data_IF_332927622313
#
_entry.id   IF_332927622313
#
_cell.length_a   1.000
_cell.length_b   1.000
_cell.length_c   1.000
_cell.angle_alpha   90.00
_cell.angle_beta   90.00
_cell.angle_gamma   90.00
#
_symmetry.space_group_name_H-M   'P 1'
#
loop_
_entity.id
_entity.type
_entity.pdbx_description
1 polymer ?
#
# COMPACT_ATOMS: atom_id res chain seq x y z
N UNK A 1 12.51 17.63 40.75
CA UNK A 1 13.59 16.67 39.95
C UNK A 1 12.86 15.89 38.90
N UNK A 2 13.30 16.03 37.55
CA UNK A 2 13.23 15.05 36.65
C UNK A 2 13.30 13.91 36.67
N UNK A 3 12.58 12.74 36.96
CA UNK A 3 12.54 11.19 37.47
C UNK A 3 13.59 10.77 36.16
N UNK A 4 14.31 9.89 35.92
CA UNK A 4 15.08 8.88 34.65
C UNK A 4 16.24 10.03 34.01
N UNK A 5 17.66 8.87 33.62
CA UNK A 5 17.74 9.46 32.39
C UNK A 5 19.17 11.28 32.77
N UNK A 6 20.24 10.99 32.32
CA UNK A 6 21.42 12.05 32.15
C UNK A 6 20.58 13.22 31.07
N UNK A 7 20.71 14.38 31.34
CA UNK A 7 20.49 15.57 30.86
C UNK A 7 21.54 15.54 28.89
N UNK A 8 20.37 15.76 27.95
CA UNK A 8 21.32 15.97 26.71
C UNK A 8 22.11 16.82 27.50
N UNK A 9 23.72 16.66 26.20
CA UNK A 9 24.67 16.89 26.31
C UNK A 9 25.26 17.44 24.30
N UNK A 10 25.79 18.30 23.98
CA UNK A 10 26.27 18.52 22.39
C UNK A 10 26.82 17.71 22.34
N UNK A 11 26.91 16.42 21.68
CA UNK A 11 28.06 15.37 21.66
C UNK A 11 28.47 15.32 20.22
N UNK A 12 30.06 15.57 19.94
CA UNK A 12 30.19 14.90 18.35
C UNK A 12 29.89 13.92 18.29
N UNK A 13 29.47 13.49 16.66
CA UNK A 13 29.32 12.01 16.34
C UNK A 13 30.68 11.52 15.33
N UNK A 14 30.90 10.10 15.85
CA UNK A 14 32.39 9.47 15.73
C UNK A 14 32.10 8.35 15.15
N UNK A 15 32.88 7.92 14.76
CA UNK A 15 32.47 6.16 14.02
C UNK A 15 32.46 5.08 14.92
N UNK A 16 33.64 4.91 16.16
CA UNK A 16 33.50 4.21 17.57
C UNK A 16 32.52 5.22 18.04
N UNK A 17 30.87 5.08 17.83
CA UNK A 17 29.94 5.41 18.43
C UNK A 17 29.95 4.84 20.07
N UNK A 18 29.02 5.42 20.63
CA UNK A 18 29.30 5.73 22.27
C UNK A 18 27.90 4.73 22.12
N UNK A 19 27.45 4.08 23.39
CA UNK A 19 26.27 3.03 24.10
C UNK A 19 25.19 3.73 23.91
N UNK A 20 24.68 4.89 23.91
CA UNK A 20 23.53 6.05 23.52
C UNK A 20 23.24 5.99 22.49
N UNK A 21 24.70 6.45 21.28
CA UNK A 21 24.35 6.13 19.79
C UNK A 21 23.93 5.21 19.19
N UNK A 22 24.69 3.69 19.75
CA UNK A 22 24.25 2.29 19.48
C UNK A 22 22.90 2.17 20.02
N UNK A 23 21.88 2.22 20.81
CA UNK A 23 20.85 2.48 21.72
C UNK A 23 19.96 3.19 20.52
N UNK A 24 20.30 4.30 20.25
CA UNK A 24 19.92 4.99 18.98
C UNK A 24 19.31 4.37 17.81
N UNK A 25 20.49 4.08 17.03
CA UNK A 25 20.64 2.81 15.44
C UNK A 25 20.29 1.56 16.05
N UNK A 26 20.03 0.97 16.59
CA UNK A 26 19.33 -0.86 17.09
C UNK A 26 18.06 -0.41 16.96
N UNK A 27 17.64 1.48 17.89
CA UNK A 27 15.90 1.49 17.92
C UNK A 27 15.23 2.09 16.32
N UNK A 28 16.07 2.39 15.70
CA UNK A 28 15.95 2.92 14.54
C UNK A 28 15.91 2.50 13.11
N UNK A 29 16.72 1.28 13.56
CA UNK A 29 16.72 0.06 12.57
C UNK A 29 15.51 -0.54 12.26
N UNK A 30 15.11 -0.85 14.17
CA UNK A 30 13.85 -1.60 14.23
C UNK A 30 12.56 -1.14 13.60
N UNK A 31 13.10 0.58 13.13
CA UNK A 31 11.64 1.05 12.96
C UNK A 31 10.64 1.60 13.30
N UNK A 32 11.72 2.06 15.17
CA UNK A 32 10.80 2.90 15.73
C UNK A 32 10.56 4.19 15.53
N UNK A 33 9.35 4.57 16.08
CA UNK A 33 9.37 6.63 16.33
C UNK A 33 10.19 7.43 16.55
N UNK A 34 10.70 8.29 16.66
CA UNK A 34 11.26 9.05 17.69
C UNK A 34 11.23 9.31 19.07
N UNK A 35 9.55 9.31 19.30
CA UNK A 35 8.78 9.46 20.42
C UNK A 35 9.28 8.61 21.43
N UNK A 36 9.21 6.96 20.57
CA UNK A 36 9.82 5.46 21.09
C UNK A 36 11.16 5.65 21.77
N UNK A 37 11.87 5.61 20.73
CA UNK A 37 13.43 6.01 21.11
C UNK A 37 13.66 7.22 22.29
N UNK A 38 13.40 8.49 22.27
CA UNK A 38 13.76 9.04 23.61
C UNK A 38 13.13 8.97 25.32
N UNK A 39 12.06 8.34 24.90
CA UNK A 39 11.49 7.81 26.51
C UNK A 39 12.15 6.41 26.42
N UNK A 40 12.53 5.16 25.35
CA UNK A 40 13.04 3.83 25.99
C UNK A 40 14.80 4.71 26.57
N UNK A 41 15.52 5.54 25.98
CA UNK A 41 16.51 6.00 26.39
C UNK A 41 16.34 6.86 27.96
N UNK A 42 15.36 7.53 28.02
CA UNK A 42 15.21 7.54 29.39
C UNK A 42 14.59 6.55 30.36
N UNK A 43 14.29 5.83 30.17
CA UNK A 43 13.68 4.39 30.90
C UNK A 43 15.45 3.32 31.36
N UNK A 44 16.11 3.54 30.47
CA UNK A 44 17.17 2.78 30.51
C UNK A 44 18.44 3.47 31.16
N UNK A 45 17.95 4.64 31.53
CA UNK A 45 19.02 6.00 32.35
C UNK A 45 20.12 6.37 31.96
N UNK A 46 19.72 6.70 30.16
CA UNK A 46 20.56 6.58 29.18
C UNK A 46 20.43 8.64 28.91
N UNK A 47 21.24 9.11 28.16
CA UNK A 47 21.00 10.45 27.41
C UNK A 47 19.20 10.92 27.30
N UNK A 48 18.58 12.11 28.12
CA UNK A 48 17.73 12.35 27.55
C UNK A 48 17.77 13.34 26.65
N UNK A 49 17.44 12.26 25.27
CA UNK A 49 17.41 13.19 23.91
C UNK A 49 15.67 13.51 24.01
N UNK A 50 15.24 14.87 23.50
CA UNK A 50 14.16 15.19 23.27
C UNK A 50 14.04 14.61 21.61
N UNK A 51 12.45 14.31 21.83
CA UNK A 51 12.35 13.49 20.46
C UNK A 51 12.45 14.25 18.94
N UNK A 52 12.10 15.79 19.01
CA UNK A 52 12.42 16.25 17.66
C UNK A 52 13.91 15.85 17.32
N UNK A 53 15.39 15.63 18.37
CA UNK A 53 16.27 15.43 18.19
C UNK A 53 16.50 14.13 17.94
N UNK A 54 16.21 13.09 18.15
CA UNK A 54 16.71 11.71 17.99
C UNK A 54 16.98 11.47 16.05
N UNK A 55 15.73 11.73 15.34
CA UNK A 55 15.47 11.98 13.90
C UNK A 55 17.00 12.46 13.13
N UNK A 56 17.38 13.98 14.04
CA UNK A 56 18.54 14.25 13.24
C UNK A 56 19.72 13.54 13.68
N UNK A 57 19.87 13.25 14.80
CA UNK A 57 20.46 12.30 15.51
C UNK A 57 20.80 11.08 14.43
N UNK A 58 20.19 10.67 14.36
CA UNK A 58 19.86 8.91 13.61
C UNK A 58 20.51 9.64 12.12
N UNK A 59 19.99 10.24 11.55
CA UNK A 59 20.31 10.51 10.07
C UNK A 59 21.75 10.79 9.82
N UNK A 60 23.02 11.34 10.83
CA UNK A 60 23.99 11.86 10.93
C UNK A 60 24.81 10.87 11.46
N UNK A 61 24.74 9.69 12.16
CA UNK A 61 24.83 8.41 12.15
C UNK A 61 25.00 7.42 11.09
N UNK A 62 23.61 7.70 10.32
CA UNK A 62 23.46 6.65 9.55
C UNK A 62 24.51 7.04 8.69
N UNK A 63 24.03 8.18 7.83
CA UNK A 63 25.68 8.81 7.30
C UNK A 63 26.91 8.39 7.42
N UNK A 64 27.40 8.58 8.17
CA UNK A 64 28.42 7.87 9.34
C UNK A 64 29.16 6.27 8.78
N UNK A 65 27.93 5.93 9.13
CA UNK A 65 27.52 4.53 9.17
C UNK A 65 27.66 3.82 7.80
N UNK A 66 26.97 4.53 7.07
CA UNK A 66 27.27 4.20 5.14
C UNK A 66 28.32 4.72 4.55
N UNK A 67 29.02 5.97 4.99
CA UNK A 67 30.50 6.34 4.62
C UNK A 67 31.79 4.92 4.78
N UNK A 68 31.54 4.91 6.11
CA UNK A 68 32.25 3.66 6.90
C UNK A 68 32.11 2.07 6.51
N UNK A 69 31.06 2.33 5.95
CA UNK A 69 30.82 0.85 5.32
C UNK A 69 30.84 0.79 3.64
N UNK A 70 30.94 2.03 2.82
CA UNK A 70 31.31 2.11 1.67
C UNK A 70 33.05 2.13 1.48
N UNK A 71 33.87 2.84 2.12
CA UNK A 71 34.86 2.84 2.69
C UNK A 71 35.53 1.15 2.73
N UNK A 72 34.89 0.76 3.61
CA UNK A 72 34.96 -0.83 3.83
C UNK A 72 34.99 -1.69 2.30
N UNK A 73 33.96 -1.29 1.83
CA UNK A 73 33.77 -1.99 0.51
C UNK A 73 34.77 -1.54 -0.53
N UNK A 74 35.12 -0.62 -0.58
CA UNK A 74 36.32 -0.11 -1.74
C UNK A 74 37.64 -0.53 -1.05
N UNK A 75 37.79 -0.23 -0.05
CA UNK A 75 39.00 -1.31 0.76
C UNK A 75 39.16 -2.83 0.49
N UNK A 76 38.14 -3.28 0.09
CA UNK A 76 38.15 -4.90 -0.29
C UNK A 76 38.10 -5.51 0.88
N UNK A 77 37.38 -5.00 2.13
CA UNK A 77 37.40 -5.22 3.25
C UNK A 77 35.89 -6.42 4.19
N UNK A 78 35.14 -6.22 2.75
CA UNK A 78 34.03 -6.84 2.87
C UNK A 78 33.35 -7.67 1.21
N UNK A 79 33.18 -8.64 0.66
CA UNK A 79 33.00 -9.23 -0.30
C UNK A 79 31.65 -9.04 -0.51
N UNK A 80 31.24 -9.35 -2.01
CA UNK A 80 29.87 -9.98 -2.55
C UNK A 80 29.20 -11.03 -2.09
N UNK A 81 27.89 -11.03 -1.50
CA UNK A 81 27.26 -12.09 -1.30
C UNK A 81 26.46 -12.74 -2.14
N UNK A 82 26.25 -13.75 -1.82
CA UNK A 82 25.16 -15.03 -2.66
C UNK A 82 23.81 -14.28 -3.19
N UNK A 83 23.39 -13.95 -4.43
CA UNK A 83 22.02 -13.30 -4.52
C UNK A 83 21.84 -11.67 -4.18
N UNK A 84 23.04 -11.08 -4.06
CA UNK A 84 23.16 -9.59 -4.28
C UNK A 84 23.24 -9.10 -5.98
N UNK A 85 24.41 -10.47 -6.62
CA UNK A 85 24.39 -9.68 -7.93
C UNK A 85 23.43 -9.96 -9.03
N UNK A 86 22.63 -11.12 -8.64
CA UNK A 86 20.88 -10.47 -9.24
C UNK A 86 20.00 -9.21 -9.12
N UNK A 87 20.20 -8.91 -7.71
CA UNK A 87 19.56 -7.94 -7.22
C UNK A 87 20.54 -6.44 -7.79
N UNK A 88 21.27 -6.68 -7.78
CA UNK A 88 22.04 -5.80 -8.55
C UNK A 88 22.08 -5.18 -9.54
N UNK A 89 21.85 -6.89 -10.99
CA UNK A 89 21.02 -6.88 -12.09
C UNK A 89 19.92 -6.24 -12.25
N UNK A 90 19.14 -6.32 -11.81
CA UNK A 90 17.70 -5.98 -11.60
C UNK A 90 17.64 -4.21 -10.82
N UNK A 91 18.26 -4.06 -10.18
CA UNK A 91 18.29 -2.52 -9.74
C UNK A 91 18.96 -1.76 -10.97
N UNK A 92 20.51 -1.82 -11.41
CA UNK A 92 21.32 -1.45 -12.52
C UNK A 92 20.09 -1.16 -13.79
N UNK A 93 19.00 -2.27 -14.40
CA UNK A 93 18.39 -2.43 -15.48
C UNK A 93 17.16 -1.40 -15.04
N UNK A 94 16.49 -1.50 -13.95
CA UNK A 94 15.36 -0.66 -13.62
C UNK A 94 15.97 0.84 -13.78
N UNK A 95 17.25 1.24 -13.21
CA UNK A 95 18.25 2.43 -13.39
C UNK A 95 18.11 2.91 -14.39
N UNK A 96 18.88 1.78 -15.65
CA UNK A 96 18.75 2.56 -16.73
C UNK A 96 18.08 2.48 -17.80
N UNK A 97 16.79 1.90 -17.80
CA UNK A 97 15.77 2.17 -18.15
C UNK A 97 14.74 3.52 -17.92
N UNK A 98 15.21 3.95 -16.64
CA UNK A 98 14.69 5.79 -16.05
C UNK A 98 15.90 6.40 -17.20
N UNK A 99 17.18 6.53 -17.34
CA UNK A 99 18.53 7.40 -17.70
C UNK A 99 18.38 7.13 -19.07
N UNK A 100 17.63 5.82 -20.07
CA UNK A 100 17.15 6.42 -21.50
C UNK A 100 16.28 7.07 -21.73
N UNK A 101 14.76 6.82 -21.03
CA UNK A 101 13.66 8.19 -21.11
C UNK A 101 14.24 9.74 -20.77
N UNK A 102 15.37 9.53 -19.44
CA UNK A 102 15.94 11.24 -19.17
C UNK A 102 16.73 11.51 -20.22
N UNK A 103 17.44 10.69 -21.15
CA UNK A 103 17.84 11.20 -21.96
C UNK A 103 17.47 11.44 -23.48
N UNK A 104 16.44 10.41 -23.73
CA UNK A 104 15.72 10.87 -24.70
C UNK A 104 14.86 12.49 -24.74
N UNK A 105 14.53 12.77 -23.48
CA UNK A 105 13.69 13.77 -22.69
C UNK A 105 14.92 15.32 -22.98
N UNK A 106 15.91 14.90 -22.43
CA UNK A 106 17.03 15.83 -22.93
C UNK A 106 17.64 16.30 -24.21
N UNK A 107 17.49 15.01 -24.80
CA UNK A 107 17.97 15.46 -26.63
C UNK A 107 16.78 16.43 -27.32
N UNK A 108 15.50 15.92 -26.67
CA UNK A 108 14.13 16.24 -27.48
C UNK A 108 14.45 18.13 -27.01
N UNK A 109 14.44 18.32 -25.22
CA UNK A 109 14.45 20.01 -24.96
C UNK A 109 15.76 20.43 -25.83
N UNK A 110 16.90 19.47 -26.30
CA UNK A 110 18.10 20.27 -26.30
C UNK A 110 17.55 20.92 -28.25
N UNK A 111 16.75 20.32 -28.59
CA UNK A 111 16.55 20.52 -30.27
C UNK A 111 14.95 21.67 -30.25
N UNK A 112 14.02 21.55 -28.72
CA UNK A 112 13.28 22.84 -28.51
C UNK A 112 13.44 23.85 -28.08
N UNK A 113 14.93 23.98 -27.44
CA UNK A 113 15.69 25.79 -27.54
C UNK A 113 16.74 25.56 -28.34
N UNK A 114 16.94 24.87 -29.16
CA UNK A 114 17.78 25.64 -30.79
C UNK A 114 16.61 25.67 -31.22
N UNK A 115 15.55 25.31 -31.73
CA UNK A 115 14.40 25.68 -32.39
C UNK A 115 13.61 27.47 -31.80
N UNK A 116 13.84 27.49 -30.89
CA UNK A 116 13.64 29.04 -29.85
C UNK A 116 14.75 29.48 -30.23
N UNK A 117 15.62 29.46 -30.02
CA UNK A 117 16.96 29.97 -30.78
C UNK A 117 16.55 30.89 -32.20
N UNK A 118 16.82 29.67 -32.55
CA UNK A 118 16.28 29.55 -34.52
C UNK A 118 15.45 30.86 -34.71
N UNK A 119 14.13 30.70 -33.63
CA UNK A 119 13.11 31.52 -34.17
C UNK A 119 13.48 33.23 -33.50
N UNK A 120 14.18 33.18 -32.25
CA UNK A 120 14.49 34.64 -32.39
C UNK A 120 15.49 35.39 -33.16
N UNK A 121 16.60 34.33 -33.79
CA UNK A 121 17.33 35.10 -35.24
C UNK A 121 16.31 34.86 -36.22
N UNK A 122 15.70 34.22 -36.04
CA UNK A 122 14.35 34.90 -37.66
C UNK A 122 13.48 35.78 -37.90
N UNK A 123 13.34 36.22 -36.20
CA UNK A 123 12.07 37.13 -35.68
C UNK A 123 10.67 36.49 -35.91
N UNK A 124 10.25 35.17 -36.37
CA UNK A 124 9.64 34.38 -36.69
C UNK A 124 9.22 33.02 -36.13
N UNK A 125 8.23 32.15 -35.63
CA UNK A 125 8.42 30.96 -35.83
C UNK A 125 7.73 30.39 -37.10
N UNK A 126 8.78 29.90 -37.67
CA UNK A 126 8.89 29.21 -38.61
C UNK A 126 8.65 27.32 -38.57
N UNK A 127 10.08 27.14 -37.83
CA UNK A 127 10.72 25.52 -38.12
C UNK A 127 10.07 24.63 -36.54
N UNK A 128 10.05 23.59 -36.89
CA UNK A 128 9.55 22.76 -35.14
C UNK A 128 11.17 22.43 -35.18
N UNK A 129 11.47 21.76 -33.69
CA UNK A 129 12.27 21.11 -33.31
C UNK A 129 12.92 19.83 -33.93
N UNK A 130 11.79 19.35 -34.56
CA UNK A 130 12.30 18.17 -35.51
C UNK A 130 12.70 18.30 -36.66
N UNK A 131 11.83 19.61 -37.27
CA UNK A 131 12.33 20.17 -38.67
C UNK A 131 13.99 20.69 -38.42
N UNK A 132 14.68 21.58 -37.05
CA UNK A 132 15.65 22.04 -37.15
C UNK A 132 16.73 20.73 -37.52
N UNK A 133 16.12 19.79 -35.87
CA UNK A 133 16.97 18.37 -36.06
C UNK A 133 17.29 17.63 -37.43
N UNK A 134 16.25 16.94 -38.16
CA UNK A 134 16.23 16.92 -39.47
C UNK A 134 17.20 17.56 -40.50
N UNK A 135 16.82 18.86 -40.92
CA UNK A 135 17.94 19.51 -41.55
C UNK A 135 19.23 19.50 -40.81
N UNK A 136 19.76 19.93 -39.72
CA UNK A 136 21.01 19.44 -39.33
C UNK A 136 21.99 18.45 -39.42
N UNK A 137 21.03 17.62 -38.83
CA UNK A 137 21.39 15.71 -39.33
C UNK A 137 21.61 15.68 -41.11
N UNK A 138 20.92 15.91 -41.80
CA UNK A 138 20.87 16.45 -42.91
C UNK A 138 22.18 16.88 -43.53
N UNK A 139 22.41 18.11 -42.96
CA UNK A 139 23.80 18.76 -43.77
C UNK A 139 25.03 18.61 -43.01
N UNK A 140 24.77 17.56 -42.10
CA UNK A 140 26.46 16.78 -41.24
C UNK A 140 26.47 15.56 -41.85
N UNK A 141 25.63 15.20 -42.56
CA UNK A 141 25.61 13.47 -43.30
C UNK A 141 25.42 14.01 -44.80
N UNK A 142 25.56 15.54 -45.47
CA UNK A 142 25.46 15.79 -46.46
C UNK A 142 24.29 15.10 -47.85
N UNK A 143 23.28 14.92 -46.98
CA UNK A 143 21.64 14.35 -47.33
C UNK A 143 21.01 15.47 -47.91
N UNK A 144 20.94 16.87 -46.83
CA UNK A 144 20.25 17.49 -47.31
C UNK A 144 19.64 17.99 -48.39
N UNK A 145 18.65 18.15 -48.61
CA UNK A 145 17.82 19.05 -49.88
C UNK A 145 18.31 20.34 -49.67
N UNK A 146 18.65 20.53 -50.77
CA UNK A 146 19.05 22.11 -51.35
C UNK A 146 17.80 23.44 -51.10
N UNK A 147 18.23 24.19 -51.14
CA UNK A 147 17.40 25.37 -50.48
C UNK A 147 16.65 25.46 -51.33
N UNK A 148 15.53 25.94 -51.72
CA UNK A 148 14.05 25.95 -52.79
C UNK A 148 14.56 26.66 -54.13
N UNK A 149 15.16 27.95 -53.65
CA UNK A 149 15.75 28.74 -54.82
C UNK A 149 16.82 28.74 -55.91
N UNK A 150 17.78 27.26 -55.06
CA UNK A 150 18.73 26.35 -55.87
C UNK A 150 18.65 25.25 -56.21
N UNK A 151 17.14 25.02 -56.17
CA UNK A 151 17.09 23.53 -56.83
C UNK A 151 16.26 23.42 -58.02
N UNK A 152 17.02 23.12 -59.09
CA UNK A 152 16.59 23.13 -60.39
C UNK A 152 15.09 21.80 -60.42
N UNK A 153 15.16 20.69 -59.76
CA UNK A 153 14.20 19.88 -59.69
C UNK A 153 13.18 20.19 -58.67
N UNK A 154 11.72 20.88 -59.07
CA UNK A 154 11.01 21.14 -58.31
C UNK A 154 9.87 20.44 -58.55
N UNK A 155 9.70 19.31 -59.66
CA UNK A 155 8.85 18.23 -59.58
C UNK A 155 9.02 17.10 -58.44
N UNK A 156 10.19 16.45 -58.51
CA UNK A 156 10.77 15.53 -57.65
C UNK A 156 10.75 16.56 -56.44
N UNK A 157 11.07 17.52 -56.14
CA UNK A 157 10.52 18.20 -54.53
C UNK A 157 9.50 18.00 -54.32
N UNK A 158 8.18 18.63 -55.05
CA UNK A 158 6.69 18.57 -54.80
C UNK A 158 6.15 16.98 -54.54
N UNK A 159 6.73 15.81 -55.14
CA UNK A 159 6.49 14.46 -54.96
C UNK A 159 7.13 13.95 -53.76
N UNK A 160 8.45 14.10 -53.18
CA UNK A 160 8.75 13.59 -51.78
C UNK A 160 7.97 14.38 -50.85
N UNK A 161 7.60 15.86 -50.99
CA UNK A 161 6.62 16.40 -49.90
C UNK A 161 5.32 15.90 -50.17
N UNK A 162 4.54 15.33 -50.93
CA UNK A 162 3.50 14.84 -51.03
C UNK A 162 3.32 13.38 -50.60
N UNK A 163 4.92 12.75 -50.33
CA UNK A 163 4.80 11.10 -50.00
C UNK A 163 5.85 11.42 -48.43
N UNK A 164 5.80 12.85 -47.95
CA UNK A 164 6.11 12.57 -46.95
C UNK A 164 5.05 13.17 -45.69
N UNK A 165 3.87 14.01 -46.33
CA UNK A 165 3.13 14.53 -45.62
C UNK A 165 1.85 13.05 -46.21
N UNK A 166 1.72 12.23 -46.60
CA UNK A 166 1.19 11.05 -46.73
C UNK A 166 1.44 10.05 -45.19
N UNK A 167 2.92 9.54 -45.51
CA UNK A 167 3.39 9.59 -44.20
C UNK A 167 3.10 9.61 -42.76
N UNK A 168 3.46 10.64 -42.60
CA UNK A 168 3.11 11.84 -41.49
C UNK A 168 1.54 11.32 -41.15
N UNK A 169 0.44 11.71 -42.55
CA UNK A 169 -0.75 11.63 -41.78
C UNK A 169 -1.17 9.87 -41.80
N UNK A 170 -0.39 8.63 -42.38
CA UNK A 170 -0.61 7.58 -41.69
C UNK A 170 -0.49 7.21 -40.75
N UNK A 171 0.86 7.82 -40.10
CA UNK A 171 1.76 7.57 -38.52
C UNK A 171 0.46 8.47 -37.97
N UNK A 172 0.14 9.86 -38.00
CA UNK A 172 -0.99 10.28 -37.30
C UNK A 172 -2.51 9.29 -36.93
N UNK A 173 -2.51 8.74 -37.79
CA UNK A 173 -3.71 7.76 -37.94
C UNK A 173 -3.73 6.68 -36.83
N UNK A 174 -1.91 6.22 -37.44
CA UNK A 174 -1.90 4.70 -36.21
C UNK A 174 -1.37 5.22 -34.90
N UNK A 175 -0.91 6.29 -34.44
CA UNK A 175 -0.45 6.76 -33.08
C UNK A 175 -2.02 7.20 -32.33
N UNK A 176 -2.99 7.60 -33.50
CA UNK A 176 -4.21 7.75 -32.72
C UNK A 176 -5.01 6.06 -32.64
N UNK A 177 -5.19 5.89 -33.38
CA UNK A 177 -5.15 4.39 -33.14
C UNK A 177 -4.96 3.47 -32.40
N UNK A 178 -3.54 3.47 -31.99
CA UNK A 178 -3.33 3.03 -30.59
C UNK A 178 -3.10 3.62 -29.75
N UNK A 179 -3.73 4.95 -29.25
CA UNK A 179 -4.19 5.32 -28.44
C UNK A 179 -5.65 4.90 -28.02
N UNK A 180 -6.08 5.51 -28.98
CA UNK A 180 -7.40 4.65 -28.61
C UNK A 180 -7.85 3.00 -28.23
N UNK A 181 -7.21 2.29 -28.64
CA UNK A 181 -6.67 0.93 -28.16
C UNK A 181 -6.50 0.88 -26.34
N UNK A 182 -5.58 1.64 -26.07
CA UNK A 182 -4.86 1.79 -25.14
C UNK A 182 -6.14 1.86 -23.89
N UNK A 183 -6.55 3.31 -24.22
CA UNK A 183 -7.71 3.71 -23.35
C UNK A 183 -8.93 3.03 -23.50
N UNK A 184 -9.46 2.03 -24.55
CA UNK A 184 -10.19 1.00 -24.23
C UNK A 184 -10.17 0.15 -23.38
N UNK A 185 -8.67 -1.10 -23.39
CA UNK A 185 -8.29 -1.23 -22.34
C UNK A 185 -7.99 -1.25 -21.15
N UNK A 186 -7.33 -0.14 -20.96
CA UNK A 186 -7.77 0.60 -19.62
C UNK A 186 -9.70 0.49 -18.75
N UNK A 187 -10.16 1.47 -20.25
CA UNK A 187 -11.72 0.99 -19.69
C UNK A 187 -12.59 -0.06 -19.33
N UNK A 188 -12.06 -1.09 -20.49
CA UNK A 188 -12.00 -2.93 -19.88
C UNK A 188 -11.92 -2.92 -18.63
N UNK A 189 -10.59 -3.32 -18.20
CA UNK A 189 -10.12 -3.39 -17.01
C UNK A 189 -10.44 -2.53 -15.71
N UNK A 190 -10.88 -1.43 -16.07
CA UNK A 190 -11.61 -0.71 -15.08
C UNK A 190 -13.51 -0.92 -14.80
N UNK A 191 -13.80 -1.39 -15.93
CA UNK A 191 -15.18 -1.85 -15.96
C UNK A 191 -14.65 -3.39 -15.09
N UNK A 192 -14.18 -4.29 -15.97
CA UNK A 192 -14.25 -5.85 -15.02
C UNK A 192 -13.77 -5.70 -13.34
N UNK A 193 -13.24 -5.06 -12.61
CA UNK A 193 -12.47 -4.86 -11.50
C UNK A 193 -13.51 -3.72 -10.64
N UNK A 194 -14.83 -2.94 -11.66
CA UNK A 194 -16.26 -2.67 -10.93
C UNK A 194 -16.87 -3.95 -11.00
N UNK A 195 -17.35 -4.94 -12.00
CA UNK A 195 -18.06 -5.92 -11.61
C UNK A 195 -17.54 -7.03 -10.76
N UNK A 196 -16.00 -6.92 -10.50
CA UNK A 196 -15.52 -8.09 -9.49
C UNK A 196 -16.06 -7.34 -7.95
N UNK A 197 -15.86 -6.55 -7.97
CA UNK A 197 -15.95 -5.25 -6.62
C UNK A 197 -17.85 -5.50 -6.27
N UNK A 198 -18.27 -5.56 -7.23
CA UNK A 198 -19.76 -5.51 -7.16
C UNK A 198 -20.34 -6.82 -7.31
N UNK A 199 -19.95 -7.87 -7.45
CA UNK A 199 -20.23 -9.54 -7.03
C UNK A 199 -19.35 -9.64 -6.18
N UNK A 200 -18.49 -9.37 -5.33
CA UNK A 200 -17.45 -9.69 -3.87
C UNK A 200 -18.76 -8.48 -2.73
N UNK A 201 -18.97 -7.58 -3.20
CA UNK A 201 -20.02 -6.67 -2.31
C UNK A 201 -21.55 -7.84 -2.16
N UNK A 202 -21.92 -8.39 -3.01
CA UNK A 202 -23.09 -8.91 -3.26
C UNK A 202 -23.19 -10.19 -2.32
N UNK A 203 -21.92 -11.23 -2.78
CA UNK A 203 -21.64 -12.37 -2.05
C UNK A 203 -21.43 -12.26 -0.57
N UNK A 204 -20.99 -10.93 0.00
CA UNK A 204 -20.74 -10.67 1.35
C UNK A 204 -22.00 -10.24 1.83
N UNK A 205 -22.97 -9.48 1.22
CA UNK A 205 -24.26 -9.18 1.52
C UNK A 205 -24.81 -10.20 1.76
N UNK A 206 -24.94 -11.23 1.08
CA UNK A 206 -25.97 -12.52 0.93
C UNK A 206 -25.84 -13.36 2.21
N UNK A 207 -23.79 -13.92 2.22
CA UNK A 207 -23.58 -14.35 3.62
C UNK A 207 -24.01 -13.93 4.82
N UNK A 208 -23.73 -12.45 4.91
CA UNK A 208 -24.32 -11.67 5.85
C UNK A 208 -25.51 -11.98 6.53
N UNK A 209 -26.48 -11.99 5.07
CA UNK A 209 -28.08 -12.43 5.73
C UNK A 209 -28.22 -13.43 6.16
N UNK A 210 -27.18 -14.90 5.33
CA UNK A 210 -27.57 -16.05 5.75
C UNK A 210 -27.18 -16.26 7.26
N UNK A 211 -25.97 -16.03 7.74
CA UNK A 211 -25.51 -15.91 9.12
C UNK A 211 -26.46 -14.91 10.26
N UNK A 212 -26.91 -14.30 9.49
CA UNK A 212 -28.32 -13.49 10.60
C UNK A 212 -29.37 -14.41 10.60
N UNK A 213 -29.61 -14.74 9.20
CA UNK A 213 -30.96 -15.93 9.31
C UNK A 213 -30.79 -17.11 10.20
N UNK A 214 -29.57 -17.69 10.19
CA UNK A 214 -29.04 -18.87 10.96
C UNK A 214 -29.04 -18.33 12.70
N UNK A 215 -28.58 -17.35 12.96
CA UNK A 215 -28.82 -16.74 14.23
C UNK A 215 -29.75 -16.52 14.61
N UNK A 216 -30.95 -15.82 14.52
CA UNK A 216 -32.64 -15.82 14.65
C UNK A 216 -32.75 -17.00 15.11
N UNK A 217 -32.67 -18.37 13.87
CA UNK A 217 -32.97 -19.44 14.20
C UNK A 217 -32.63 -20.31 15.05
N UNK A 218 -31.58 -19.94 15.57
CA UNK A 218 -31.20 -20.76 16.79
C UNK A 218 -31.42 -20.18 18.08
N UNK A 219 -31.66 -18.34 17.93
CA UNK A 219 -32.29 -18.06 19.22
C UNK A 219 -33.58 -18.64 19.64
N UNK A 220 -34.32 -18.94 18.27
CA UNK A 220 -35.73 -19.06 18.41
C UNK A 220 -35.68 -21.02 19.11
N UNK A 221 -35.03 -21.47 18.22
CA UNK A 221 -34.65 -22.87 19.18
C UNK A 221 -34.18 -22.90 20.25
N UNK A 222 -33.44 -21.99 21.06
CA UNK A 222 -33.41 -21.66 22.62
C UNK A 222 -34.58 -21.27 23.17
N UNK A 223 -35.23 -19.89 23.23
CA UNK A 223 -36.18 -19.99 23.33
C UNK A 223 -37.76 -21.32 23.98
N UNK A 224 -37.47 -21.94 22.71
CA UNK A 224 -38.44 -22.66 22.56
C UNK A 224 -38.04 -24.31 23.81
N UNK A 225 -37.15 -24.53 23.54
CA UNK A 225 -36.52 -25.50 24.55
C UNK A 225 -36.47 -24.63 26.20
N UNK A 226 -36.33 -23.55 26.58
CA UNK A 226 -36.62 -22.88 27.71
C UNK A 226 -37.83 -23.03 28.62
N UNK A 227 -38.85 -22.80 27.26
CA UNK A 227 -40.63 -22.58 27.33
C UNK A 227 -40.66 -23.88 27.66
N UNK A 228 -40.20 -25.69 27.29
CA UNK A 228 -40.24 -26.51 27.09
C UNK A 228 -39.91 -26.91 28.49
N UNK A 229 -38.73 -26.88 28.83
CA UNK A 229 -38.04 -26.47 30.28
C UNK A 229 -38.62 -26.11 31.28
N UNK A 230 -39.61 -24.72 31.51
CA UNK A 230 -40.25 -24.55 32.33
C UNK A 230 -41.71 -25.03 32.40
N UNK A 231 -42.34 -25.67 31.09
CA UNK A 231 -43.25 -26.44 31.62
C UNK A 231 -43.33 -27.59 32.14
N UNK A 232 -42.60 -28.23 31.84
CA UNK A 232 -41.95 -29.59 32.55
C UNK A 232 -41.38 -29.59 33.79
N UNK A 233 -40.84 -28.58 34.53
CA UNK A 233 -40.79 -27.80 35.87
C UNK A 233 -41.89 -28.14 36.51
N UNK A 234 -42.86 -27.32 36.08
CA UNK A 234 -44.12 -26.67 36.43
C UNK A 234 -44.87 -28.11 36.44
N UNK A 235 -44.77 -28.76 35.28
CA UNK A 235 -45.06 -30.10 35.74
C UNK A 235 -45.04 -31.09 36.20
N UNK A 236 -43.88 -31.18 36.83
CA UNK A 236 -43.42 -32.51 37.71
C UNK A 236 -43.91 -31.18 39.51
N UNK A 237 -43.65 -29.84 39.52
CA UNK A 237 -44.45 -29.34 40.24
C UNK A 237 -45.52 -29.97 41.08
N UNK A 238 -46.59 -29.54 40.02
CA UNK A 238 -47.82 -29.89 40.19
C UNK A 238 -48.13 -31.36 40.57
N UNK A 239 -47.98 -32.53 39.93
CA UNK A 239 -47.42 -34.00 40.51
C UNK A 239 -46.36 -34.14 41.57
N UNK A 240 -46.12 -33.40 41.84
CA UNK A 240 -45.34 -33.56 43.81
C UNK A 240 -46.18 -32.96 44.45
N UNK A 241 -46.94 -32.21 44.32
CA UNK A 241 -48.12 -31.04 44.60
C UNK A 241 -49.12 -31.89 45.04
N UNK A 242 -50.00 -32.87 43.82
CA UNK A 242 -50.59 -33.95 43.95
C UNK A 242 -50.45 -34.91 45.38
N UNK A 243 -48.95 -35.57 44.86
CA UNK A 243 -48.78 -36.37 46.14
C UNK A 243 -48.58 -36.41 47.17
N UNK A 244 -48.09 -35.07 47.38
CA UNK A 244 -48.23 -34.57 48.79
C UNK A 244 -49.77 -34.13 49.46
N UNK A 245 -50.49 -33.57 48.38
CA UNK A 245 -51.79 -33.81 49.18
C UNK A 245 -52.65 -35.39 49.17
N UNK A 246 -52.47 -35.62 48.63
CA UNK A 246 -52.83 -37.44 48.63
C UNK A 246 -52.35 -37.77 49.86
N UNK A 247 -50.47 -37.46 49.92
CA UNK A 247 -50.44 -38.32 51.46
C UNK A 247 -50.93 -37.37 52.68
N UNK A 248 -51.06 -36.39 52.38
CA UNK A 248 -51.76 -34.99 53.85
C UNK A 248 -53.03 -35.80 54.03
N UNK A 249 -53.92 -36.31 52.79
CA UNK A 249 -55.30 -36.97 52.66
C UNK A 249 -55.40 -38.10 54.08
N UNK A 250 -54.75 -38.89 53.37
CA UNK A 250 -54.39 -40.32 53.95
C UNK A 250 -53.89 -40.10 54.94
N UNK A 251 -53.17 -39.42 55.54
CA UNK A 251 -52.93 -39.21 56.95
C UNK A 251 -53.85 -38.48 58.11
N UNK A 252 -54.90 -37.78 57.45
CA UNK A 252 -56.04 -37.15 58.20
C UNK A 252 -57.19 -38.06 58.09
N UNK A 253 -57.40 -38.57 57.38
CA UNK A 253 -58.22 -40.29 57.19
C UNK A 253 -57.89 -40.80 58.17
N UNK A 254 -56.13 -41.70 58.35
CA UNK A 254 -55.92 -42.32 58.92
C UNK A 254 -56.50 -41.78 60.62
N UNK A 255 -56.07 -40.58 61.09
CA UNK A 255 -56.19 -39.81 62.08
C UNK A 255 -57.68 -39.86 62.52
N UNK A 256 -58.73 -39.31 61.37
CA UNK A 256 -59.89 -39.54 62.00
C UNK A 256 -60.63 -41.11 62.04
N UNK A 257 -59.74 -42.26 61.73
CA UNK A 257 -60.29 -43.06 61.30
C UNK A 257 -59.92 -44.09 63.12
N UNK A 258 -58.64 -43.55 63.72
CA UNK A 258 -58.25 -43.71 64.55
C UNK A 258 -58.66 -43.12 66.12
N UNK A 259 -59.18 -41.64 65.61
CA UNK A 259 -59.68 -40.86 66.84
C UNK A 259 -61.55 -41.31 66.50
N UNK A 260 -62.54 -42.04 65.61
CA UNK A 260 -63.46 -42.94 65.27
C UNK A 260 -62.83 -43.95 66.12
N UNK A 261 -62.68 -45.12 65.94
CA UNK A 261 -62.11 -46.25 66.62
C UNK A 261 -61.77 -45.95 68.00
N UNK A 262 -60.89 -45.20 68.73
CA UNK A 262 -61.20 -44.73 69.63
C UNK A 262 -62.59 -44.29 70.70
N UNK A 263 -63.62 -43.34 69.75
CA UNK A 263 -64.47 -43.03 70.50
C UNK A 263 -65.49 -44.10 71.15
N UNK A 264 -65.10 -45.06 69.68
CA UNK A 264 -66.14 -46.38 69.47
C UNK A 264 -65.99 -47.64 70.85
N UNK A 265 -64.14 -47.51 71.02
CA UNK A 265 -64.02 -48.72 71.90
C UNK A 265 -63.53 -48.53 73.37
N UNK A 266 -63.29 -47.09 73.93
CA UNK A 266 -63.27 -46.30 75.12
C UNK A 266 -62.31 -45.32 75.07
#
# INVERSE_FOLDING_TARGET
RVTGGIAAIAKPIRAEYDSDDGRIIELKQQGYADNYVANKLKEEGRMRYEPKTVGSRWLRLRKLLERIENDRLDDELSDWHEGEDDKLCEVCDAVEKRYVILRQNLEKKKWEDIQSHMTDKLGRKKYTANACQERYDGLRMGTALLPIELDHDQVGRRKLREDRIAAAKQKRADDAAEFRRIDEEKKERANQKKREQAEANQKRVADALRKAAERKERARIKEEREINRARMRDRRKAILATMRAEREWETDRNRAEKLLYRKLTG
#
